data_IF_925718904526
#
_entry.id   IF_925718904526
#
_cell.length_a   1.000
_cell.length_b   1.000
_cell.length_c   1.000
_cell.angle_alpha   90.00
_cell.angle_beta   90.00
_cell.angle_gamma   90.00
#
_symmetry.space_group_name_H-M   'P 1'
#
loop_
_entity.id
_entity.type
_entity.pdbx_description
1 polymer ?
#
# COMPACT_ATOMS: atom_id res chain seq x y z
N UNK A 1 -5.22 -13.40 -29.25
CA UNK A 1 -5.81 -14.79 -29.81
C UNK A 1 -6.59 -15.52 -28.27
N UNK A 2 -7.99 -15.36 -28.69
CA UNK A 2 -9.14 -15.80 -28.75
C UNK A 2 -10.29 -15.49 -29.63
N UNK A 3 -11.07 -16.65 -30.33
CA UNK A 3 -11.71 -16.67 -30.73
C UNK A 3 -13.38 -16.56 -30.53
N UNK A 4 -13.96 -16.29 -31.37
CA UNK A 4 -15.65 -15.73 -31.36
C UNK A 4 -16.52 -17.17 -31.35
N UNK A 5 -17.72 -17.56 -30.56
CA UNK A 5 -18.43 -18.28 -30.91
C UNK A 5 -20.21 -17.27 -31.24
N UNK A 6 -20.55 -17.37 -32.39
CA UNK A 6 -21.57 -16.85 -31.99
C UNK A 6 -22.81 -17.96 -33.59
N UNK A 7 -23.33 -18.51 -32.75
CA UNK A 7 -24.08 -19.46 -33.61
C UNK A 7 -25.81 -18.95 -33.36
N UNK A 8 -26.37 -18.60 -34.39
CA UNK A 8 -27.50 -18.79 -34.70
C UNK A 8 -28.53 -18.00 -33.76
N UNK A 9 -29.84 -17.63 -34.51
CA UNK A 9 -31.11 -18.29 -35.24
C UNK A 9 -31.52 -16.97 -36.28
N UNK A 10 -32.50 -17.82 -36.89
CA UNK A 10 -32.68 -17.42 -37.99
C UNK A 10 -34.06 -17.47 -37.80
N UNK A 11 -35.30 -16.40 -38.15
CA UNK A 11 -36.66 -16.42 -38.52
C UNK A 11 -37.07 -15.12 -39.54
N UNK A 12 -38.02 -15.54 -40.82
CA UNK A 12 -38.23 -14.54 -41.69
C UNK A 12 -39.07 -13.96 -41.69
N UNK A 13 -39.55 -12.93 -42.58
CA UNK A 13 -41.20 -12.81 -43.14
C UNK A 13 -41.44 -10.95 -42.91
N UNK A 14 -41.33 -10.15 -43.80
CA UNK A 14 -41.78 -9.06 -43.72
C UNK A 14 -41.60 -8.06 -45.11
N UNK A 15 -42.67 -9.33 -46.32
CA UNK A 15 -42.51 -8.67 -47.69
C UNK A 15 -43.79 -7.54 -47.55
N UNK A 16 -42.72 -5.79 -47.76
CA UNK A 16 -44.03 -5.27 -48.44
C UNK A 16 -44.84 -5.07 -49.50
N UNK A 17 -46.38 -5.02 -49.29
CA UNK A 17 -47.15 -5.23 -50.15
C UNK A 17 -46.56 -3.71 -51.31
N UNK A 18 -45.95 -4.26 -52.23
CA UNK A 18 -46.05 -3.24 -53.65
C UNK A 18 -47.19 -2.99 -54.15
N UNK A 19 -47.49 -1.50 -53.95
CA UNK A 19 -48.81 -0.51 -54.44
C UNK A 19 -48.98 -0.94 -56.31
N UNK A 20 -49.95 -1.82 -56.22
CA UNK A 20 -50.22 -1.84 -58.03
C UNK A 20 -50.71 -0.54 -58.21
N UNK A 21 -49.91 0.38 -59.10
CA UNK A 21 -50.74 1.51 -59.93
C UNK A 21 -51.62 0.69 -60.55
N UNK A 22 -53.07 1.26 -60.31
CA UNK A 22 -54.32 1.08 -61.27
C UNK A 22 -54.09 1.97 -62.48
N UNK A 23 -53.54 2.12 -63.17
CA UNK A 23 -53.48 2.47 -64.95
C UNK A 23 -54.92 1.94 -65.29
N UNK A 24 -55.76 2.75 -65.24
CA UNK A 24 -57.27 3.22 -66.01
C UNK A 24 -56.96 3.10 -67.32
N UNK A 25 -57.34 2.38 -68.83
CA UNK A 25 -57.43 2.18 -69.49
C UNK A 25 -58.43 3.66 -69.89
N UNK A 26 -57.78 4.43 -71.17
CA UNK A 26 -59.15 4.99 -72.19
C UNK A 26 -57.93 4.36 -73.53
N UNK A 27 -59.12 3.96 -74.06
CA UNK A 27 -58.77 3.63 -75.78
C UNK A 27 -59.96 4.10 -75.87
N UNK A 28 -59.83 3.89 -77.29
CA UNK A 28 -61.17 4.85 -78.15
C UNK A 28 -62.14 6.03 -77.75
N UNK A 29 -61.55 7.28 -79.37
CA UNK A 29 -62.04 6.89 -80.71
C UNK A 29 -61.23 7.82 -81.42
N UNK A 30 -60.39 7.44 -82.51
CA UNK A 30 -59.81 8.38 -83.49
C UNK A 30 -61.07 8.65 -84.40
N UNK A 31 -61.19 9.79 -84.72
CA UNK A 31 -62.07 10.71 -86.14
C UNK A 31 -60.80 11.17 -86.69
N UNK A 32 -61.26 10.66 -87.54
CA UNK A 32 -60.02 10.37 -88.90
C UNK A 32 -60.75 12.26 -89.49
N UNK A 33 -59.70 13.06 -89.77
CA UNK A 33 -60.23 14.53 -90.31
C UNK A 33 -59.28 14.33 -91.83
N UNK A 34 -60.06 13.49 -92.76
CA UNK A 34 -59.44 13.53 -94.24
C UNK A 34 -59.94 15.02 -94.46
N UNK A 35 -58.95 16.02 -95.02
CA UNK A 35 -58.91 17.54 -95.88
C UNK A 35 -59.06 16.78 -97.23
N UNK A 36 -59.75 16.49 -97.56
CA UNK A 36 -59.32 16.61 -99.35
C UNK A 36 -59.77 18.14 -99.70
N UNK A 37 -58.82 18.59 -100.47
CA UNK A 37 -59.18 19.84 -101.16
C UNK A 37 -59.84 19.86 -102.49
N UNK A 38 -60.74 20.59 -102.75
CA UNK A 38 -61.22 21.37 -104.25
C UNK A 38 -61.63 23.02 -103.61
N UNK A 39 -61.36 23.88 -104.47
CA UNK A 39 -62.06 25.02 -104.40
C UNK A 39 -63.22 25.63 -105.03
N UNK A 40 -64.03 26.63 -104.07
CA UNK A 40 -64.76 27.67 -105.06
C UNK A 40 -65.92 27.59 -105.93
N UNK A 41 -67.18 27.42 -105.22
CA UNK A 41 -68.19 28.43 -105.56
C UNK A 41 -69.18 28.14 -105.12
N UNK A 42 -69.85 29.30 -104.48
CA UNK A 42 -70.96 29.69 -103.66
C UNK A 42 -72.02 28.93 -103.66
N UNK A 43 -72.85 28.81 -102.65
CA UNK A 43 -73.99 28.66 -102.21
C UNK A 43 -73.97 28.56 -100.36
N UNK A 44 -74.28 29.80 -99.95
CA UNK A 44 -75.04 29.85 -99.74
C UNK A 44 -76.07 28.80 -98.45
N UNK A 45 -75.69 29.10 -97.39
CA UNK A 45 -75.66 28.68 -95.63
C UNK A 45 -77.14 28.15 -95.91
N UNK A 46 -77.11 26.56 -95.32
CA UNK A 46 -77.91 25.56 -95.15
C UNK A 46 -77.15 24.44 -94.20
N UNK A 47 -76.82 24.48 -93.20
CA UNK A 47 -76.71 23.63 -92.25
C UNK A 47 -77.46 24.44 -91.03
N UNK A 48 -78.51 23.50 -91.17
CA UNK A 48 -79.49 23.68 -89.92
C UNK A 48 -78.96 23.31 -88.30
N UNK A 49 -79.08 24.01 -87.72
CA UNK A 49 -78.51 24.08 -86.14
C UNK A 49 -79.03 22.42 -86.04
N UNK A 50 -77.69 22.17 -85.79
CA UNK A 50 -78.41 20.03 -85.12
C UNK A 50 -78.79 20.34 -83.52
N UNK A 51 -80.05 20.28 -83.54
CA UNK A 51 -80.54 20.46 -82.02
C UNK A 51 -80.15 19.44 -81.61
N UNK A 52 -78.99 19.68 -80.26
CA UNK A 52 -78.40 18.59 -79.45
C UNK A 52 -79.33 17.94 -78.32
N UNK A 53 -80.56 18.15 -78.40
CA UNK A 53 -81.68 17.46 -77.54
C UNK A 53 -83.07 18.00 -78.29
N UNK A 54 -83.34 16.64 -78.43
CA UNK A 54 -84.72 16.25 -79.35
C UNK A 54 -86.29 16.13 -78.39
N UNK A 55 -86.03 16.03 -77.52
CA UNK A 55 -86.94 16.10 -76.58
C UNK A 55 -86.55 16.98 -74.65
N UNK A 56 -87.07 18.15 -74.48
CA UNK A 56 -86.52 19.14 -73.24
C UNK A 56 -86.67 18.52 -71.91
N UNK A 57 -87.19 17.32 -71.85
CA UNK A 57 -86.77 15.98 -70.69
C UNK A 57 -85.15 15.72 -70.97
N UNK A 58 -84.76 15.47 -71.68
CA UNK A 58 -83.36 14.90 -72.09
C UNK A 58 -82.23 15.87 -71.33
N UNK A 59 -82.53 16.96 -71.38
CA UNK A 59 -81.43 18.34 -70.37
C UNK A 59 -81.92 18.37 -69.42
N UNK A 60 -82.86 18.19 -69.07
CA UNK A 60 -83.54 18.28 -67.18
C UNK A 60 -82.72 16.98 -66.48
N UNK A 61 -82.80 15.70 -67.40
CA UNK A 61 -82.57 14.65 -66.65
C UNK A 61 -81.14 14.41 -66.78
N UNK A 62 -80.31 14.77 -67.59
CA UNK A 62 -78.84 15.31 -67.49
C UNK A 62 -78.20 16.38 -67.10
N UNK A 63 -79.50 17.56 -66.60
CA UNK A 63 -78.50 18.22 -65.52
C UNK A 63 -78.83 17.56 -63.97
N UNK A 64 -79.79 16.34 -63.78
CA UNK A 64 -79.89 15.86 -62.47
C UNK A 64 -79.21 14.81 -62.46
N UNK A 65 -78.85 14.49 -63.10
CA UNK A 65 -77.80 13.20 -63.27
C UNK A 65 -76.52 13.60 -62.74
N UNK A 66 -76.19 15.28 -63.56
CA UNK A 66 -74.61 15.51 -62.99
C UNK A 66 -75.17 16.50 -61.28
N UNK A 67 -76.12 16.80 -61.33
CA UNK A 67 -76.64 17.32 -60.10
C UNK A 67 -76.23 16.21 -59.38
N UNK A 68 -76.61 15.12 -58.84
CA UNK A 68 -76.68 13.47 -58.24
C UNK A 68 -75.02 12.98 -58.08
N UNK A 69 -74.51 12.98 -59.41
CA UNK A 69 -72.60 13.04 -59.52
C UNK A 69 -71.95 13.97 -58.68
N UNK A 70 -72.44 15.43 -58.99
CA UNK A 70 -71.80 16.20 -57.72
C UNK A 70 -71.96 16.55 -56.28
N UNK A 71 -73.06 15.91 -56.26
CA UNK A 71 -73.61 15.94 -54.60
C UNK A 71 -72.81 14.43 -54.51
N UNK A 72 -72.53 13.30 -55.02
CA UNK A 72 -71.67 12.32 -54.91
C UNK A 72 -70.04 12.39 -54.54
N UNK A 73 -69.71 13.21 -55.61
CA UNK A 73 -68.34 13.61 -55.32
C UNK A 73 -67.94 14.52 -54.11
N UNK A 74 -68.86 15.64 -53.68
CA UNK A 74 -68.73 16.69 -52.46
C UNK A 74 -68.53 15.54 -51.59
N UNK A 75 -69.99 14.26 -51.19
CA UNK A 75 -69.90 13.74 -50.08
C UNK A 75 -68.58 12.92 -50.28
N UNK A 76 -68.12 12.56 -51.50
CA UNK A 76 -66.57 11.46 -51.44
C UNK A 76 -65.58 12.68 -50.31
N UNK A 77 -65.39 13.44 -51.08
CA UNK A 77 -64.82 14.36 -50.76
C UNK A 77 -64.56 15.44 -49.20
N UNK A 78 -65.31 15.29 -49.06
CA UNK A 78 -65.97 15.29 -47.37
C UNK A 78 -65.02 14.43 -46.62
N UNK A 79 -65.86 12.92 -47.07
CA UNK A 79 -65.56 11.86 -46.10
C UNK A 79 -64.03 11.59 -46.27
N UNK A 80 -63.42 11.90 -47.06
CA UNK A 80 -61.87 11.51 -47.66
C UNK A 80 -61.08 12.53 -46.52
N UNK A 81 -62.05 14.12 -46.34
CA UNK A 81 -61.21 15.04 -45.87
C UNK A 81 -61.25 14.45 -44.17
N UNK A 82 -61.95 13.87 -43.89
CA UNK A 82 -62.42 13.63 -42.44
C UNK A 82 -61.23 12.70 -42.23
N UNK A 83 -61.04 11.98 -42.95
CA UNK A 83 -60.29 10.70 -42.56
C UNK A 83 -58.84 10.52 -42.90
N UNK A 84 -58.80 12.14 -43.62
CA UNK A 84 -57.26 12.80 -43.70
C UNK A 84 -56.70 13.25 -42.02
N UNK A 85 -58.00 13.94 -42.13
CA UNK A 85 -57.74 15.02 -40.66
C UNK A 85 -57.48 14.03 -39.59
N UNK A 86 -58.20 12.84 -39.37
CA UNK A 86 -57.85 12.14 -38.07
C UNK A 86 -56.83 11.38 -38.41
N UNK A 87 -56.62 10.80 -39.66
CA UNK A 87 -54.84 10.36 -39.93
C UNK A 87 -54.06 11.42 -39.65
N UNK A 88 -53.87 12.43 -39.55
CA UNK A 88 -53.12 13.55 -39.57
C UNK A 88 -52.69 13.59 -37.89
N UNK A 89 -54.06 13.80 -37.17
CA UNK A 89 -53.98 14.17 -35.55
C UNK A 89 -53.67 12.76 -35.13
N UNK A 90 -54.26 11.35 -35.58
CA UNK A 90 -53.27 10.08 -35.06
C UNK A 90 -51.68 10.23 -35.30
N UNK A 91 -51.30 10.55 -36.49
CA UNK A 91 -49.52 10.67 -36.54
C UNK A 91 -48.93 12.06 -35.66
N UNK A 92 -49.77 13.42 -35.55
CA UNK A 92 -49.22 14.06 -34.31
C UNK A 92 -49.47 13.65 -33.27
N UNK A 93 -50.12 13.08 -32.81
CA UNK A 93 -50.61 12.82 -31.45
C UNK A 93 -49.19 11.31 -31.51
N UNK A 94 -48.93 10.77 -32.08
CA UNK A 94 -47.52 8.99 -32.40
C UNK A 94 -46.18 10.06 -32.55
N UNK A 95 -46.39 11.33 -32.92
CA UNK A 95 -45.11 12.09 -32.91
C UNK A 95 -44.70 12.51 -31.61
N UNK A 96 -45.55 13.18 -31.20
CA UNK A 96 -45.17 13.36 -29.91
C UNK A 96 -45.01 12.37 -28.40
N UNK A 97 -45.96 11.37 -28.85
CA UNK A 97 -45.22 9.99 -27.82
C UNK A 97 -43.80 9.80 -28.19
N UNK A 98 -43.34 9.81 -29.31
CA UNK A 98 -42.11 9.17 -29.76
C UNK A 98 -41.23 10.23 -29.08
N UNK A 99 -41.31 11.83 -29.40
CA UNK A 99 -40.67 12.80 -28.76
C UNK A 99 -40.42 12.86 -27.21
N UNK A 100 -41.36 12.84 -26.46
CA UNK A 100 -40.78 12.46 -25.28
C UNK A 100 -40.89 11.03 -24.70
N UNK A 101 -41.00 9.87 -25.57
CA UNK A 101 -40.04 8.77 -25.37
C UNK A 101 -38.87 8.83 -25.68
N UNK A 102 -38.23 9.74 -26.26
CA UNK A 102 -36.93 9.87 -26.61
C UNK A 102 -36.13 11.30 -25.64
N UNK A 103 -37.04 12.08 -25.22
CA UNK A 103 -36.34 13.22 -24.16
C UNK A 103 -36.07 12.27 -22.63
N UNK A 104 -36.94 10.81 -22.87
CA UNK A 104 -37.07 10.13 -21.46
C UNK A 104 -35.83 9.47 -21.50
N UNK A 105 -35.62 8.68 -22.90
CA UNK A 105 -34.47 7.48 -22.89
C UNK A 105 -33.28 8.25 -22.57
N UNK A 106 -32.77 10.00 -23.64
CA UNK A 106 -32.25 10.38 -23.30
C UNK A 106 -31.60 11.12 -22.12
N UNK A 107 -32.15 11.35 -21.13
CA UNK A 107 -31.96 11.35 -19.87
C UNK A 107 -31.96 9.84 -18.69
N UNK A 108 -32.52 9.22 -19.47
CA UNK A 108 -31.69 7.44 -18.42
C UNK A 108 -30.57 7.30 -19.18
N UNK A 109 -30.11 7.64 -20.17
CA UNK A 109 -28.59 7.53 -20.91
C UNK A 109 -27.74 8.77 -19.86
N UNK A 110 -27.89 9.76 -19.78
CA UNK A 110 -27.47 10.36 -19.05
C UNK A 110 -27.28 9.84 -17.76
N UNK A 111 -28.04 10.10 -16.59
CA UNK A 111 -28.45 9.21 -15.68
C UNK A 111 -27.36 7.71 -15.82
N UNK A 112 -27.57 7.10 -16.47
CA UNK A 112 -26.41 6.16 -16.19
C UNK A 112 -25.48 6.17 -16.67
N UNK A 113 -24.59 7.02 -17.57
CA UNK A 113 -23.46 7.50 -18.08
C UNK A 113 -22.82 7.85 -16.60
N UNK A 114 -23.78 8.78 -16.21
CA UNK A 114 -23.21 9.45 -14.84
C UNK A 114 -22.83 8.68 -13.48
N UNK A 115 -23.99 7.72 -13.17
CA UNK A 115 -23.43 6.55 -12.56
C UNK A 115 -22.02 5.64 -13.27
N UNK A 116 -21.99 5.28 -14.23
CA UNK A 116 -20.88 4.60 -14.73
C UNK A 116 -19.59 5.67 -14.08
N UNK A 117 -19.59 6.98 -14.68
CA UNK A 117 -18.50 7.90 -14.40
C UNK A 117 -18.06 7.44 -12.80
N UNK A 118 -19.41 7.47 -11.81
CA UNK A 118 -19.29 7.82 -10.65
C UNK A 118 -18.17 6.41 -10.28
N UNK A 119 -18.75 5.06 -10.67
CA UNK A 119 -18.46 3.50 -10.69
C UNK A 119 -16.70 3.36 -10.90
N UNK A 120 -16.25 4.23 -12.22
CA UNK A 120 -14.80 4.30 -12.84
C UNK A 120 -14.06 4.94 -12.26
N UNK A 121 -14.92 6.03 -11.07
CA UNK A 121 -13.92 6.97 -10.17
C UNK A 121 -13.49 6.39 -8.91
N UNK A 122 -14.19 5.94 -8.45
CA UNK A 122 -14.37 4.34 -6.98
C UNK A 122 -13.86 3.23 -7.62
N UNK A 123 -13.47 3.12 -8.46
CA UNK A 123 -12.84 1.81 -9.27
C UNK A 123 -11.28 1.98 -9.29
N UNK A 124 -10.76 3.17 -9.97
CA UNK A 124 -9.58 4.02 -9.72
C UNK A 124 -9.25 4.04 -8.70
N UNK A 125 -9.66 4.73 -7.58
CA UNK A 125 -9.81 5.02 -6.15
C UNK A 125 -8.95 3.30 -5.60
N UNK A 126 -9.82 2.29 -5.94
CA UNK A 126 -9.59 1.20 -5.06
C UNK A 126 -8.49 0.67 -5.90
N UNK A 127 -8.71 0.80 -7.26
CA UNK A 127 -7.28 0.08 -7.32
C UNK A 127 -5.76 0.90 -7.15
N UNK A 128 -5.73 2.42 -6.83
CA UNK A 128 -5.37 2.89 -6.18
C UNK A 128 -4.40 2.89 -4.62
N UNK A 129 -5.63 2.31 -3.60
CA UNK A 129 -5.36 1.88 -2.30
C UNK A 129 -4.87 0.37 -2.77
N UNK A 130 -5.05 -0.13 -3.63
CA UNK A 130 -4.99 -1.99 -3.50
C UNK A 130 -3.46 -1.52 -3.95
N UNK A 131 -2.56 -1.20 -4.68
CA UNK A 131 -1.61 -0.74 -5.11
C UNK A 131 -0.89 -0.18 -4.08
N UNK A 132 -0.85 0.85 -3.38
CA UNK A 132 -0.25 1.20 -2.50
C UNK A 132 -0.35 -0.06 -1.07
N UNK A 133 -1.09 -0.59 -1.29
CA UNK A 133 -0.97 -2.09 -0.08
C UNK A 133 0.07 -2.80 -0.55
N UNK A 134 0.03 -2.84 -1.78
CA UNK A 134 1.11 -4.21 -2.52
C UNK A 134 2.57 -3.48 -2.67
N UNK A 135 2.48 -2.27 -3.01
CA UNK A 135 3.81 -2.06 -2.56
C UNK A 135 4.05 -1.43 -0.93
N UNK A 136 3.39 -1.53 0.26
CA UNK A 136 3.68 -1.56 1.09
C UNK A 136 4.15 -3.20 1.67
N UNK A 137 5.52 -3.55 1.73
CA UNK A 137 5.75 -4.90 2.20
C UNK A 137 5.10 -5.09 3.25
N UNK A 138 4.09 -5.68 3.37
CA UNK A 138 3.92 -6.38 4.85
C UNK A 138 5.01 -7.23 5.82
N UNK A 139 5.07 -7.71 4.17
CA UNK A 139 6.04 -9.02 4.89
C UNK A 139 7.44 -8.24 5.76
N UNK A 140 7.92 -7.23 5.07
CA UNK A 140 9.04 -6.51 6.08
C UNK A 140 8.20 -5.79 7.29
N UNK A 141 7.09 -5.67 7.60
CA UNK A 141 6.43 -5.13 8.71
C UNK A 141 5.83 -6.37 9.81
N UNK A 142 6.14 -7.31 9.12
CA UNK A 142 5.32 -8.61 9.82
C UNK A 142 6.90 -9.29 10.28
N UNK A 143 7.84 -9.34 9.47
CA UNK A 143 9.28 -9.48 10.16
C UNK A 143 9.89 -8.66 11.05
N UNK A 144 9.30 -7.46 11.17
CA UNK A 144 9.77 -6.63 12.34
C UNK A 144 9.10 -7.00 13.41
N UNK A 145 7.62 -6.98 12.89
CA UNK A 145 7.18 -7.23 14.57
C UNK A 145 7.33 -8.53 14.76
N UNK A 146 8.05 -10.21 14.42
CA UNK A 146 8.42 -10.68 14.94
C UNK A 146 9.91 -10.40 15.48
N UNK A 147 10.62 -10.01 14.70
CA UNK A 147 11.83 -9.80 15.41
C UNK A 147 12.04 -8.43 16.67
N UNK A 148 10.58 -8.29 17.08
CA UNK A 148 10.39 -7.28 17.89
C UNK A 148 9.69 -7.96 19.37
N UNK A 149 8.69 -9.29 18.57
CA UNK A 149 8.58 -9.80 19.95
C UNK A 149 9.35 -10.83 20.26
N UNK A 150 10.34 -11.72 19.43
CA UNK A 150 11.72 -12.05 20.26
C UNK A 150 12.62 -11.24 20.97
N UNK A 151 12.58 -9.92 20.90
CA UNK A 151 13.51 -9.44 21.93
C UNK A 151 12.55 -8.50 22.83
N UNK A 152 11.71 -8.27 22.77
CA UNK A 152 10.27 -8.48 24.53
C UNK A 152 10.99 -9.55 25.15
N UNK A 153 10.70 -10.97 24.46
CA UNK A 153 10.56 -11.97 25.38
C UNK A 153 11.73 -12.35 26.06
N UNK A 154 13.34 -12.38 25.14
CA UNK A 154 14.32 -11.98 25.71
C UNK A 154 14.92 -11.06 27.13
N UNK A 155 13.93 -9.86 26.90
CA UNK A 155 13.95 -8.87 27.89
C UNK A 155 13.37 -9.35 29.21
N UNK A 156 11.84 -9.68 28.92
CA UNK A 156 10.81 -10.55 29.43
C UNK A 156 11.50 -11.66 30.34
N UNK A 157 12.38 -12.25 29.86
CA UNK A 157 12.99 -13.66 30.56
C UNK A 157 14.41 -13.14 31.49
N UNK A 158 14.85 -12.45 30.89
CA UNK A 158 16.31 -11.78 31.93
C UNK A 158 15.64 -10.78 33.26
N UNK A 159 14.46 -10.20 33.12
CA UNK A 159 13.92 -9.06 33.54
C UNK A 159 12.74 -9.56 35.13
N UNK A 160 12.08 -10.68 34.53
CA UNK A 160 10.69 -10.89 35.52
C UNK A 160 10.80 -12.18 35.48
N UNK A 161 10.92 -13.24 34.48
CA UNK A 161 10.81 -14.34 34.93
C UNK A 161 11.35 -15.44 34.03
N UNK A 162 12.69 -16.30 33.92
CA UNK A 162 13.36 -17.43 33.33
C UNK A 162 12.57 -18.46 32.61
N UNK A 163 11.03 -18.74 32.74
CA UNK A 163 10.00 -19.60 32.66
C UNK A 163 9.54 -19.14 31.30
N UNK A 164 9.60 -20.43 30.39
CA UNK A 164 8.78 -20.38 29.03
C UNK A 164 7.67 -19.64 28.65
N UNK A 165 6.68 -18.83 29.34
CA UNK A 165 5.61 -18.06 29.85
C UNK A 165 4.55 -17.97 28.01
N UNK A 166 3.79 -18.69 27.77
CA UNK A 166 2.92 -18.42 26.45
C UNK A 166 2.10 -17.21 26.30
N UNK A 167 3.01 -16.09 26.94
CA UNK A 167 2.60 -14.86 26.85
C UNK A 167 2.50 -14.13 25.74
N UNK A 168 1.45 -13.26 25.26
CA UNK A 168 1.60 -11.99 24.12
C UNK A 168 2.67 -11.06 24.67
N UNK A 169 3.07 -10.60 23.34
CA UNK A 169 4.19 -8.96 23.28
C UNK A 169 3.91 -8.38 24.37
N UNK A 170 2.53 -7.99 24.33
CA UNK A 170 1.90 -6.91 24.90
C UNK A 170 1.73 -7.16 26.68
N UNK A 171 1.34 -8.18 26.71
CA UNK A 171 1.28 -9.14 28.00
C UNK A 171 2.93 -9.02 28.58
N UNK A 172 3.46 -9.20 28.03
CA UNK A 172 5.10 -9.58 28.64
C UNK A 172 5.81 -7.92 28.98
N UNK A 173 5.37 -6.99 27.74
CA UNK A 173 5.77 -5.64 27.79
C UNK A 173 4.76 -5.24 29.20
N UNK A 174 3.84 -5.57 29.50
CA UNK A 174 2.91 -5.03 30.86
C UNK A 174 3.84 -5.74 32.44
N UNK A 175 4.22 -7.00 32.09
CA UNK A 175 4.94 -7.34 33.20
C UNK A 175 6.54 -6.25 33.53
N UNK A 176 6.77 -6.60 32.90
CA UNK A 176 8.52 -5.61 32.82
C UNK A 176 8.30 -4.09 33.04
N UNK A 177 6.85 -3.47 32.60
CA UNK A 177 6.78 -2.31 33.23
C UNK A 177 6.24 -2.24 34.47
N UNK A 178 5.36 -3.65 35.28
CA UNK A 178 5.18 -3.24 36.37
C UNK A 178 6.99 -3.72 37.31
N UNK A 179 7.06 -4.79 36.84
CA UNK A 179 8.86 -4.99 37.30
C UNK A 179 9.37 -3.73 37.39
N UNK A 180 9.76 -3.10 36.09
CA UNK A 180 10.55 -2.06 36.58
C UNK A 180 9.63 -0.51 37.47
N UNK A 181 8.43 -1.10 37.67
CA UNK A 181 7.62 0.52 38.89
C UNK A 181 8.03 -0.08 40.08
N UNK A 182 7.94 -1.38 40.20
CA UNK A 182 8.50 -1.85 41.54
C UNK A 182 9.65 -1.54 42.28
N UNK A 183 10.53 -2.10 41.26
CA UNK A 183 12.03 -1.79 41.67
C UNK A 183 12.07 -0.22 42.44
N UNK A 184 11.44 0.84 41.08
CA UNK A 184 12.18 2.17 41.27
C UNK A 184 10.88 2.43 42.61
N UNK A 185 9.67 2.21 43.01
CA UNK A 185 8.90 2.38 44.03
C UNK A 185 9.83 1.16 45.53
N UNK A 186 11.06 0.49 45.32
CA UNK A 186 11.59 0.22 46.23
C UNK A 186 12.70 0.97 46.33
N UNK A 187 13.31 1.55 45.66
CA UNK A 187 14.48 2.58 45.59
C UNK A 187 14.17 3.61 46.30
N UNK A 188 12.96 4.26 46.30
CA UNK A 188 12.24 5.49 46.89
C UNK A 188 11.89 5.36 48.61
N UNK A 189 11.81 4.20 48.43
CA UNK A 189 11.68 3.74 50.16
C UNK A 189 12.58 3.39 50.98
N UNK A 190 13.57 3.07 50.12
CA UNK A 190 15.19 2.99 50.99
C UNK A 190 15.19 4.75 52.13
N UNK A 191 15.26 4.09 53.05
CA UNK A 191 15.44 5.25 54.27
C UNK A 191 16.89 5.95 53.60
N UNK A 192 16.44 7.35 53.80
CA UNK A 192 18.54 8.25 53.66
C UNK A 192 19.68 7.69 54.41
N UNK A 193 18.75 7.62 55.74
CA UNK A 193 20.32 6.90 56.81
C UNK A 193 20.94 5.64 56.30
N UNK A 194 19.92 4.61 55.81
CA UNK A 194 20.94 4.07 55.16
C UNK A 194 21.32 3.95 54.04
N UNK A 195 20.92 4.54 53.19
CA UNK A 195 21.62 5.53 51.72
C UNK A 195 23.35 5.93 52.08
N UNK A 196 23.11 6.91 53.61
CA UNK A 196 24.34 7.84 54.05
C UNK A 196 25.71 6.59 54.23
N UNK A 197 24.50 5.23 54.94
CA UNK A 197 25.81 4.31 55.46
C UNK A 197 26.43 3.53 54.30
N UNK A 198 25.36 3.49 53.53
CA UNK A 198 25.92 2.86 52.16
C UNK A 198 26.76 3.27 51.54
N UNK A 199 26.70 4.96 51.74
CA UNK A 199 27.89 5.10 50.84
C UNK A 199 29.25 5.58 51.83
N UNK A 200 29.05 5.86 52.61
CA UNK A 200 30.19 5.89 53.49
C UNK A 200 31.04 4.31 53.59
N UNK A 201 30.31 3.50 53.25
CA UNK A 201 30.86 2.17 53.19
C UNK A 201 31.21 1.92 52.12
N UNK A 202 30.59 2.56 50.65
CA UNK A 202 31.31 2.23 49.50
C UNK A 202 32.39 3.17 49.46
N UNK A 203 32.59 4.38 50.28
CA UNK A 203 33.58 5.41 49.38
C UNK A 203 34.70 5.08 50.48
N UNK A 204 34.49 4.03 51.27
CA UNK A 204 35.44 3.63 52.45
C UNK A 204 36.67 2.79 51.91
N UNK A 205 35.83 1.54 51.25
CA UNK A 205 36.27 0.43 50.71
C UNK A 205 37.32 0.91 49.26
N UNK A 206 35.87 1.81 48.38
CA UNK A 206 37.03 2.56 47.31
C UNK A 206 38.77 2.86 47.68
N UNK A 207 38.46 3.91 48.97
CA UNK A 207 39.94 4.35 49.51
C UNK A 207 40.34 3.17 50.07
N UNK A 208 40.15 2.31 50.59
CA UNK A 208 40.93 1.01 50.92
C UNK A 208 41.25 0.46 49.61
N UNK A 209 41.12 -0.06 49.07
CA UNK A 209 41.58 -0.53 47.18
C UNK A 209 42.80 -0.14 46.84
N UNK A 210 42.16 1.51 47.05
CA UNK A 210 43.44 2.14 46.43
C UNK A 210 44.57 2.65 47.23
N UNK A 211 44.64 2.36 48.88
CA UNK A 211 45.49 2.49 49.59
C UNK A 211 46.33 0.87 49.08
N UNK A 212 45.56 -0.15 48.89
CA UNK A 212 46.26 -1.48 49.25
C UNK A 212 46.86 -1.91 47.51
N UNK A 213 46.73 -1.23 46.64
CA UNK A 213 47.26 -1.25 45.23
C UNK A 213 48.17 -0.30 45.46
N UNK A 214 48.57 0.86 46.53
CA UNK A 214 49.28 1.46 46.19
C UNK A 214 50.78 1.04 47.22
N UNK A 215 50.31 0.51 48.28
CA UNK A 215 50.89 -0.81 49.25
C UNK A 215 51.41 -1.85 48.23
N UNK A 216 51.15 -2.36 47.35
CA UNK A 216 51.49 -3.43 46.80
C UNK A 216 52.62 -3.15 45.51
N UNK A 217 51.82 -1.92 45.16
CA UNK A 217 53.07 -1.12 43.93
C UNK A 217 54.48 -1.21 44.28
N UNK A 218 54.47 -0.97 45.97
CA UNK A 218 55.48 -0.18 46.39
C UNK A 218 56.63 -1.22 47.05
N UNK A 219 55.74 -2.67 47.28
CA UNK A 219 55.81 -3.72 48.12
C UNK A 219 56.71 -4.41 46.21
N UNK A 220 56.18 -4.68 45.22
CA UNK A 220 56.61 -4.86 44.37
C UNK A 220 57.94 -4.20 43.60
N UNK A 221 58.18 -2.45 43.53
CA UNK A 221 59.09 -1.86 43.35
C UNK A 221 60.40 -2.26 44.35
N UNK A 222 59.83 -2.35 45.80
CA UNK A 222 60.85 -2.70 46.79
C UNK A 222 61.71 -4.23 46.17
N UNK A 223 60.61 -5.28 46.40
CA UNK A 223 61.21 -6.58 45.75
C UNK A 223 61.60 -6.75 44.67
N UNK A 224 61.42 -5.74 43.64
CA UNK A 224 62.05 -5.74 42.47
C UNK A 224 63.29 -4.93 42.81
N UNK A 225 63.60 -4.03 43.59
CA UNK A 225 64.99 -3.48 43.65
C UNK A 225 65.75 -4.37 44.58
N UNK A 226 65.57 -5.57 45.32
CA UNK A 226 66.17 -6.21 45.92
C UNK A 226 66.79 -7.81 45.04
N UNK A 227 65.17 -8.15 44.74
CA UNK A 227 65.76 -8.93 43.18
C UNK A 227 67.30 -8.65 42.60
N UNK A 228 67.31 -7.40 41.60
CA UNK A 228 68.09 -7.39 40.93
C UNK A 228 69.51 -6.54 41.81
N UNK A 229 69.76 -6.34 43.17
CA UNK A 229 70.76 -6.01 43.96
C UNK A 229 71.20 -7.57 44.53
N UNK A 230 70.13 -8.68 44.52
CA UNK A 230 70.96 -9.72 44.74
C UNK A 230 71.48 -10.62 43.15
N UNK A 231 70.79 -10.45 42.11
CA UNK A 231 71.21 -10.92 40.95
C UNK A 231 72.35 -10.18 40.56
N UNK A 232 72.84 -8.54 40.87
CA UNK A 232 74.37 -8.46 40.57
C UNK A 232 75.45 -8.55 41.71
N UNK A 233 74.90 -9.11 42.69
CA UNK A 233 75.77 -9.27 43.97
C UNK A 233 76.29 -11.54 43.08
N UNK A 234 75.30 -11.98 43.21
CA UNK A 234 75.56 -13.41 42.28
C UNK A 234 76.28 -13.09 41.03
N UNK A 235 75.79 -12.25 40.03
CA UNK A 235 76.87 -12.30 38.72
C UNK A 235 78.08 -12.24 38.80
N UNK A 236 78.93 -12.80 38.51
CA UNK A 236 79.97 -13.83 38.61
C UNK A 236 81.02 -11.91 38.10
N UNK A 237 81.95 -11.88 38.82
CA UNK A 237 82.62 -10.86 38.63
C UNK A 237 83.29 -10.79 37.14
N UNK A 238 83.51 -9.81 36.26
CA UNK A 238 83.85 -9.79 34.81
C UNK A 238 85.25 -10.14 35.01
N UNK A 239 86.41 -10.88 34.74
CA UNK A 239 87.78 -11.03 34.95
C UNK A 239 88.31 -10.37 34.66
N UNK A 240 88.85 -9.54 35.00
CA UNK A 240 90.12 -8.31 34.77
C UNK A 240 91.19 -9.07 34.39
N UNK A 241 91.11 -9.15 32.62
CA UNK A 241 92.41 -9.36 31.83
C UNK A 241 93.39 -7.94 31.67
N UNK A 242 93.71 -7.74 32.75
CA UNK A 242 94.68 -6.38 33.47
C UNK A 242 95.75 -7.29 33.47
N UNK A 243 96.57 -6.10 33.93
CA UNK A 243 98.26 -6.53 34.36
C UNK A 243 97.94 -7.38 35.85
N UNK A 244 98.62 -8.80 36.04
CA UNK A 244 99.17 -9.37 37.00
C UNK A 244 99.21 -8.64 38.33
N UNK A 245 98.77 -8.42 39.63
CA UNK A 245 98.72 -7.64 40.70
C UNK A 245 100.42 -8.06 41.36
N UNK A 246 101.27 -7.52 40.97
CA UNK A 246 102.79 -7.79 41.70
C UNK A 246 102.35 -8.22 43.07
N UNK A 247 102.99 -9.10 43.49
CA UNK A 247 102.70 -9.36 45.01
C UNK A 247 104.08 -8.38 45.83
N UNK A 248 103.13 -7.69 47.00
CA UNK A 248 103.85 -7.14 47.75
C UNK A 248 104.03 -7.71 49.35
N UNK A 249 105.46 -8.06 49.54
CA UNK A 249 106.24 -9.08 50.70
C UNK A 249 105.09 -9.76 51.37
N UNK A 250 105.82 -11.06 51.18
CA UNK A 250 104.52 -11.91 52.14
C UNK A 250 104.84 -11.76 53.74
N UNK A 251 104.69 -11.29 54.34
CA UNK A 251 104.66 -11.05 55.84
C UNK A 251 105.27 -12.24 56.58
N UNK A 252 105.79 -12.42 57.43
CA UNK A 252 106.80 -13.51 57.90
C UNK A 252 105.70 -14.15 59.23
N UNK A 253 105.15 -15.41 58.88
CA UNK A 253 104.42 -15.76 59.72
C UNK A 253 105.07 -15.75 61.28
N UNK A 254 104.39 -14.89 62.05
CA UNK A 254 104.81 -14.93 63.54
C UNK A 254 104.37 -16.37 64.29
N UNK A 255 104.79 -17.60 64.56
CA UNK A 255 104.36 -18.35 65.22
C UNK A 255 103.55 -18.31 66.92
N UNK A 256 102.36 -18.18 66.37
CA UNK A 256 101.62 -17.99 67.96
C UNK A 256 101.02 -19.42 68.32
N UNK A 257 101.73 -19.47 69.49
CA UNK A 257 101.98 -20.37 70.15
C UNK A 257 100.17 -19.97 70.62
N UNK A 258 99.42 -21.37 70.15
CA UNK A 258 97.99 -21.63 70.86
C UNK A 258 97.80 -22.16 71.98
N UNK A 259 97.41 -21.27 73.00
CA UNK A 259 96.71 -21.71 74.12
C UNK A 259 95.44 -22.14 74.00
N UNK A 260 95.40 -23.25 73.99
CA UNK A 260 93.92 -23.70 74.37
C UNK A 260 92.96 -23.04 75.35
N UNK A 261 92.27 -22.52 74.72
CA UNK A 261 90.95 -21.79 75.68
C UNK A 261 89.89 -22.12 74.51
N UNK A 262 88.94 -23.21 75.88
CA UNK A 262 87.49 -23.69 75.21
C UNK A 262 87.42 -22.03 74.98
N UNK A 263 86.62 -22.19 73.50
CA UNK A 263 85.42 -21.13 73.38
C UNK A 263 83.98 -21.71 73.59
N UNK A 264 83.14 -21.12 74.71
CA UNK A 264 81.64 -21.96 74.71
C UNK A 264 81.96 -20.93 73.61
N UNK A 265 80.06 -21.26 73.21
CA UNK A 265 79.62 -20.39 71.84
C UNK A 265 78.90 -19.81 72.56
N UNK A 266 79.50 -18.16 72.89
CA UNK A 266 78.32 -17.38 72.96
C UNK A 266 77.08 -16.65 72.23
N UNK A 267 76.86 -17.34 71.16
CA UNK A 267 75.95 -17.46 70.24
C UNK A 267 74.70 -18.15 70.71
N UNK A 268 74.24 -18.49 71.62
CA UNK A 268 73.17 -19.34 72.51
C UNK A 268 72.83 -18.02 73.15
N UNK A 269 73.56 -16.94 73.79
CA UNK A 269 72.82 -16.10 74.44
C UNK A 269 72.24 -14.79 74.18
N UNK A 270 72.23 -14.32 72.82
CA UNK A 270 71.73 -13.46 72.49
C UNK A 270 70.32 -13.81 72.06
N UNK A 271 70.73 -15.48 71.31
CA UNK A 271 69.38 -15.84 71.19
C UNK A 271 68.09 -16.22 71.74
N UNK A 272 68.66 -16.62 73.44
CA UNK A 272 68.04 -16.62 74.33
C UNK A 272 66.89 -15.24 74.48
N UNK A 273 67.71 -14.03 74.64
CA UNK A 273 67.34 -12.79 75.24
C UNK A 273 66.28 -12.14 73.99
N UNK A 274 66.47 -12.42 73.03
CA UNK A 274 65.49 -11.87 71.78
C UNK A 274 64.21 -12.65 71.52
N UNK A 275 64.37 -13.89 71.86
CA UNK A 275 63.02 -14.63 71.59
C UNK A 275 62.31 -14.94 72.81
N UNK A 276 62.57 -15.01 74.33
CA UNK A 276 61.98 -15.63 75.27
C UNK A 276 60.95 -13.79 75.51
N UNK A 277 59.86 -13.84 74.80
CA UNK A 277 58.93 -13.23 75.81
C UNK A 277 57.91 -14.68 75.91
N UNK A 278 57.67 -14.78 76.83
CA UNK A 278 56.58 -15.44 77.87
C UNK A 278 55.41 -14.12 78.27
N UNK A 279 54.38 -14.64 77.96
CA UNK A 279 52.93 -14.42 78.30
C UNK A 279 52.95 -14.64 80.08
N UNK A 280 52.77 -13.25 80.57
CA UNK A 280 51.41 -13.36 81.57
C UNK A 280 51.29 -12.17 82.05
N UNK A 281 50.38 -11.02 81.83
CA UNK A 281 48.93 -10.75 82.76
C UNK A 281 47.85 -10.09 81.52
#
# INVERSE_FOLDING_TARGET
MHTGLKERVSSPGGELPSIRETRLSSAHSDTLVTTSKLDSDGSEYEHEPELYFTDPQQLLDLVTELTEQNLSLIQNTTRVEETLEELRQSTEATRKKIEKDEEHLTLQINDMNQRIEIEKARGTKLRQKVQLHVSLNKEDQDVMLDALGEKVAEVHRCCVDDRITNLSTLEKLANIENRMSLLLQGLESIPEEHLEMMKKIKDSEKRSRQREEKQREQSEKQKERMRRYLERSLADSKKITGRKLMPRCKPLAQKVRVSNVDNTPAEDEMHAYLFTSEDTE
#
